data_IF_891742863584
#
_entry.id   IF_891742863584
#
_cell.length_a   1.000
_cell.length_b   1.000
_cell.length_c   1.000
_cell.angle_alpha   90.00
_cell.angle_beta   90.00
_cell.angle_gamma   90.00
#
_symmetry.space_group_name_H-M   'P 1'
#
loop_
_entity.id
_entity.type
_entity.pdbx_description
1 polymer ?
#
# COMPACT_ATOMS: atom_id res chain seq x y z
N UNK A 1 -8.43 11.21 -0.83
CA UNK A 1 -6.81 11.02 -1.18
C UNK A 1 -6.55 9.52 -0.85
N UNK A 2 -5.86 8.54 -1.31
CA UNK A 2 -5.94 7.30 -0.92
C UNK A 2 -4.16 7.58 -0.14
N UNK A 3 -4.15 6.99 1.26
CA UNK A 3 -3.28 6.55 2.10
C UNK A 3 -2.98 5.10 1.57
N UNK A 4 -2.81 5.56 0.58
CA UNK A 4 -2.00 3.51 0.76
C UNK A 4 -0.35 3.41 1.03
N UNK A 5 -0.38 2.65 1.30
CA UNK A 5 1.07 2.11 1.59
C UNK A 5 2.00 2.15 0.68
N UNK A 6 3.14 2.91 0.38
CA UNK A 6 3.91 2.96 -0.92
C UNK A 6 4.61 1.74 -1.61
N UNK A 7 3.76 1.54 -2.17
CA UNK A 7 4.38 -0.10 -2.93
C UNK A 7 4.15 0.30 -3.64
N UNK A 8 5.90 1.08 -4.29
CA UNK A 8 6.04 1.61 -5.74
C UNK A 8 5.73 0.32 -6.59
N UNK A 9 5.55 0.63 -7.44
CA UNK A 9 5.24 -0.07 -8.95
C UNK A 9 6.45 -0.82 -9.40
N UNK A 10 6.82 -1.95 -9.93
CA UNK A 10 8.20 -2.56 -10.36
C UNK A 10 9.11 -1.81 -11.16
N UNK A 11 8.25 -0.87 -12.13
CA UNK A 11 8.97 -0.26 -12.76
C UNK A 11 9.66 1.27 -12.66
N UNK A 12 8.75 1.75 -11.51
CA UNK A 12 9.05 2.86 -10.73
C UNK A 12 10.64 2.46 -9.73
N UNK A 13 10.41 1.15 -8.97
CA UNK A 13 11.35 0.59 -8.11
C UNK A 13 12.86 0.57 -9.32
N UNK A 14 12.76 0.11 -10.64
CA UNK A 14 13.86 -0.08 -11.73
C UNK A 14 14.20 1.24 -12.32
N UNK A 15 13.39 2.22 -12.19
CA UNK A 15 13.83 3.84 -12.90
C UNK A 15 14.61 4.18 -11.41
N UNK A 16 14.46 3.79 -10.61
CA UNK A 16 15.19 4.75 -8.77
C UNK A 16 16.30 3.32 -8.74
N UNK A 17 16.19 2.85 -9.23
CA UNK A 17 17.25 1.87 -8.73
C UNK A 17 18.09 2.48 -9.84
N UNK A 18 18.23 2.30 -11.16
CA UNK A 18 19.03 3.20 -11.91
C UNK A 18 19.42 4.73 -12.17
N UNK A 19 18.62 5.42 -11.37
CA UNK A 19 18.91 6.64 -10.73
C UNK A 19 19.91 6.42 -9.61
N UNK A 20 20.20 5.56 -8.92
CA UNK A 20 21.16 5.26 -8.22
C UNK A 20 22.15 4.59 -8.54
N UNK A 21 22.46 3.65 -9.08
CA UNK A 21 23.76 3.42 -9.82
C UNK A 21 24.23 4.35 -10.98
N UNK A 22 23.88 5.11 -11.55
CA UNK A 22 24.40 6.19 -12.49
C UNK A 22 24.68 7.54 -11.78
N UNK A 23 24.53 7.71 -10.30
CA UNK A 23 25.13 8.53 -9.37
C UNK A 23 26.63 7.98 -8.69
N UNK A 24 26.18 6.37 -8.34
CA UNK A 24 27.29 5.82 -8.01
C UNK A 24 27.74 4.61 -8.84
N UNK A 25 28.68 5.13 -9.37
CA UNK A 25 29.13 4.15 -10.70
C UNK A 25 29.49 2.88 -9.88
N UNK A 26 30.63 3.20 -9.51
CA UNK A 26 31.47 2.43 -8.45
C UNK A 26 30.87 1.88 -7.44
N UNK A 27 29.09 1.19 -7.26
CA UNK A 27 28.63 1.20 -5.97
C UNK A 27 29.01 -0.50 -6.04
N UNK A 28 29.02 -1.02 -5.10
CA UNK A 28 28.78 -2.67 -5.13
C UNK A 28 27.63 -2.96 -3.62
N UNK A 29 26.74 -2.62 -3.77
CA UNK A 29 25.73 -2.85 -2.74
C UNK A 29 25.20 -3.84 -2.33
N UNK A 30 24.95 -4.64 -1.34
CA UNK A 30 24.05 -5.81 -1.86
C UNK A 30 22.02 -5.14 -1.86
N UNK A 31 21.43 -6.49 -2.30
CA UNK A 31 20.20 -5.76 -2.57
C UNK A 31 19.60 -5.16 -1.21
N UNK A 32 19.80 -5.83 -0.14
CA UNK A 32 19.46 -4.89 1.55
C UNK A 32 19.93 -3.62 0.97
N UNK A 33 21.55 -2.88 1.04
CA UNK A 33 22.54 -1.66 0.83
C UNK A 33 21.31 -1.17 0.20
N UNK A 34 20.68 -1.25 -1.37
CA UNK A 34 19.72 -0.84 -2.04
C UNK A 34 18.52 -0.48 -2.00
N UNK A 35 18.03 -1.32 -0.66
CA UNK A 35 16.46 -1.52 -0.24
C UNK A 35 16.45 -0.93 1.06
N UNK A 36 16.96 -1.06 2.42
CA UNK A 36 16.83 -0.40 3.67
C UNK A 36 17.36 0.68 3.36
N UNK A 37 18.77 1.64 2.51
CA UNK A 37 19.35 3.03 3.06
C UNK A 37 18.73 3.37 1.55
N UNK A 38 19.28 3.14 0.37
CA UNK A 38 18.95 4.22 -0.77
C UNK A 38 17.78 4.41 -0.88
N UNK A 39 16.52 3.54 -1.04
CA UNK A 39 15.36 3.50 -1.43
C UNK A 39 14.41 3.54 -0.55
N UNK A 40 14.63 3.75 0.89
CA UNK A 40 13.84 3.99 1.89
C UNK A 40 14.42 5.25 2.70
N UNK A 41 15.93 6.10 1.91
CA UNK A 41 15.84 8.00 1.94
C UNK A 41 15.26 7.88 1.02
N UNK A 42 15.49 7.93 -0.15
CA UNK A 42 14.40 8.45 -1.28
C UNK A 42 12.73 8.77 -1.27
N UNK A 43 12.48 7.83 -0.36
CA UNK A 43 11.52 7.71 -0.10
C UNK A 43 10.73 8.57 0.96
N UNK A 44 11.68 8.34 2.16
CA UNK A 44 11.79 9.56 3.39
C UNK A 44 11.92 11.05 2.62
N UNK A 45 13.07 11.23 1.66
CA UNK A 45 13.48 13.06 1.58
C UNK A 45 11.49 13.47 0.74
N UNK A 46 11.17 12.58 -0.12
CA UNK A 46 10.21 12.96 -1.15
C UNK A 46 9.30 13.24 0.05
N UNK A 47 8.38 12.45 0.75
CA UNK A 47 7.76 12.19 1.71
C UNK A 47 8.05 14.00 2.60
N UNK A 48 9.16 13.88 3.39
CA UNK A 48 9.15 14.77 4.11
C UNK A 48 8.91 16.09 3.36
N UNK A 49 8.65 15.97 2.06
CA UNK A 49 8.55 17.47 1.90
C UNK A 49 6.79 17.88 2.03
N UNK A 50 6.31 16.95 1.57
CA UNK A 50 4.41 16.93 1.58
C UNK A 50 4.05 16.90 3.11
N UNK A 51 5.69 16.41 3.98
CA UNK A 51 4.90 15.91 5.51
C UNK A 51 4.78 17.65 5.71
N UNK A 52 5.85 18.54 5.61
CA UNK A 52 6.25 19.69 5.86
C UNK A 52 5.50 20.87 5.18
N UNK A 53 4.28 20.95 4.24
CA UNK A 53 3.31 21.39 3.55
C UNK A 53 2.07 21.46 4.43
N UNK A 54 1.78 19.81 4.88
CA UNK A 54 0.63 19.12 5.75
C UNK A 54 0.69 19.69 7.11
N UNK A 55 2.26 19.96 7.71
CA UNK A 55 2.69 20.19 8.73
C UNK A 55 2.46 21.96 9.33
N UNK A 56 2.57 22.99 8.10
CA UNK A 56 2.30 24.14 7.67
C UNK A 56 1.13 24.32 7.46
N UNK A 57 0.16 23.72 6.73
CA UNK A 57 -1.85 23.75 7.18
C UNK A 57 -2.13 23.22 8.34
N UNK A 58 -1.74 22.49 9.16
CA UNK A 58 -2.50 22.11 10.51
C UNK A 58 -2.04 23.06 11.78
N UNK A 59 -0.68 23.72 11.58
CA UNK A 59 -0.17 24.91 11.81
C UNK A 59 -0.75 26.30 11.59
N UNK A 60 -1.39 26.19 10.30
CA UNK A 60 -1.94 27.48 9.68
C UNK A 60 -3.58 27.51 10.41
N UNK A 61 -4.11 26.22 10.89
CA UNK A 61 -5.61 26.13 11.45
C UNK A 61 -5.08 26.21 13.07
N UNK A 62 -4.05 26.04 13.55
CA UNK A 62 -3.98 26.11 15.05
C UNK A 62 -4.14 24.22 15.62
N UNK A 63 -4.20 23.59 14.82
CA UNK A 63 -4.57 22.21 15.01
C UNK A 63 -3.22 21.53 15.67
N UNK A 64 -1.83 21.72 15.28
CA UNK A 64 -0.86 21.62 15.42
C UNK A 64 0.14 22.79 15.50
N UNK A 65 0.44 22.85 16.98
CA UNK A 65 1.56 23.99 17.34
C UNK A 65 2.84 23.67 16.94
N UNK A 66 3.61 24.67 16.35
CA UNK A 66 4.89 24.80 16.18
C UNK A 66 5.80 25.37 17.59
N UNK A 67 6.41 24.18 18.04
CA UNK A 67 7.53 24.68 19.01
C UNK A 67 9.12 24.56 19.09
N UNK A 68 9.79 26.15 18.52
CA UNK A 68 10.95 26.01 18.51
C UNK A 68 12.21 26.30 19.88
N UNK A 69 12.83 24.60 19.87
CA UNK A 69 13.39 24.85 21.13
C UNK A 69 15.06 25.25 20.96
N UNK A 70 15.39 25.28 22.04
CA UNK A 70 16.71 25.63 22.25
C UNK A 70 18.26 25.12 21.36
N UNK A 71 17.71 23.86 21.00
CA UNK A 71 18.78 23.05 20.20
C UNK A 71 18.49 23.14 18.67
N UNK A 72 17.80 24.76 18.12
CA UNK A 72 17.44 25.43 17.54
C UNK A 72 16.28 23.81 16.06
N UNK A 73 16.25 23.30 16.81
CA UNK A 73 15.05 22.20 16.48
C UNK A 73 13.66 22.29 16.35
N UNK A 74 12.64 22.07 15.41
CA UNK A 74 11.29 22.86 15.66
C UNK A 74 10.70 21.00 16.13
N UNK A 75 10.12 21.40 16.52
CA UNK A 75 8.98 20.42 17.17
C UNK A 75 7.31 20.59 17.38
N UNK A 76 6.55 19.36 16.67
CA UNK A 76 5.25 19.72 16.55
C UNK A 76 4.49 19.06 17.87
N UNK A 77 3.56 19.78 18.68
CA UNK A 77 2.16 19.07 19.22
C UNK A 77 1.27 19.30 19.07
N UNK A 78 -0.14 18.84 19.43
CA UNK A 78 -1.02 18.33 18.84
C UNK A 78 -1.60 19.99 19.77
N UNK A 79 -2.28 20.65 19.42
CA UNK A 79 -3.00 21.44 19.93
C UNK A 79 -4.33 21.35 21.15
N UNK A 80 -3.96 21.53 22.40
CA UNK A 80 -4.78 21.25 23.26
C UNK A 80 -6.40 21.69 23.33
N UNK A 81 -6.64 23.02 22.70
CA UNK A 81 -7.79 23.65 23.27
C UNK A 81 -8.55 23.33 21.84
N UNK A 82 -7.98 22.86 20.44
CA UNK A 82 -8.91 22.62 19.41
C UNK A 82 -9.04 20.70 19.51
N UNK A 83 -8.68 20.00 20.63
CA UNK A 83 -8.55 18.45 20.89
C UNK A 83 -10.31 18.01 20.46
N UNK A 84 -10.93 18.95 20.14
CA UNK A 84 -12.49 18.52 19.68
C UNK A 84 -12.80 17.96 18.54
N UNK A 85 -12.17 19.14 18.10
CA UNK A 85 -12.11 19.57 16.77
C UNK A 85 -11.13 18.38 15.68
N UNK A 86 -9.78 18.32 16.31
CA UNK A 86 -8.92 16.69 15.93
C UNK A 86 -9.12 15.96 16.01
N UNK A 87 -10.36 15.58 17.05
CA UNK A 87 -10.87 14.32 17.43
C UNK A 87 -11.74 13.94 16.70
N UNK A 88 -12.63 14.77 16.18
CA UNK A 88 -13.85 15.00 15.34
C UNK A 88 -13.11 14.51 13.65
N UNK A 89 -12.06 15.26 13.03
CA UNK A 89 -11.23 15.34 12.06
C UNK A 89 -10.83 13.87 11.77
N UNK A 90 -10.58 13.11 13.36
CA UNK A 90 -9.80 11.71 13.44
C UNK A 90 -11.15 10.83 13.07
N UNK A 91 -12.21 10.55 13.86
CA UNK A 91 -13.28 9.83 13.74
C UNK A 91 -13.74 9.85 12.62
N UNK A 92 -14.66 10.87 11.51
CA UNK A 92 -15.32 11.35 10.34
C UNK A 92 -14.19 10.32 9.36
N UNK A 93 -12.53 10.46 9.51
CA UNK A 93 -11.75 9.97 8.53
C UNK A 93 -12.21 8.55 9.05
N UNK A 94 -12.13 7.75 10.10
CA UNK A 94 -12.74 6.68 10.35
C UNK A 94 -13.74 6.21 9.71
N UNK A 95 -14.96 6.77 10.09
CA UNK A 95 -16.22 6.38 9.29
C UNK A 95 -16.36 6.47 7.76
N UNK A 96 -15.34 7.30 7.04
CA UNK A 96 -15.07 7.17 5.73
C UNK A 96 -14.94 6.09 5.50
N UNK A 97 -13.77 5.13 5.67
CA UNK A 97 -12.91 4.38 5.32
C UNK A 97 -13.61 2.79 5.88
N UNK A 98 -14.28 2.68 7.17
CA UNK A 98 -14.78 1.90 7.61
C UNK A 98 -16.06 1.71 6.45
N UNK A 99 -16.57 2.78 5.87
CA UNK A 99 -17.84 2.23 5.07
C UNK A 99 -17.60 1.82 3.62
N UNK A 100 -16.17 1.67 3.48
CA UNK A 100 -16.02 1.12 2.06
C UNK A 100 -15.44 -0.24 1.98
N UNK A 101 -15.62 -0.75 3.49
CA UNK A 101 -15.52 -2.45 3.63
C UNK A 101 -16.10 -3.03 3.37
N UNK A 102 -17.67 -2.76 3.81
CA UNK A 102 -18.53 -3.63 3.68
C UNK A 102 -19.70 -3.61 3.03
N UNK A 103 -19.01 -2.82 1.40
CA UNK A 103 -19.84 -3.08 -0.15
C UNK A 103 -19.36 -4.45 -1.01
N UNK A 104 -18.26 -4.96 -0.33
CA UNK A 104 -18.07 -6.01 -1.51
C UNK A 104 -18.39 -7.65 -0.46
N UNK A 105 -19.21 -7.37 0.92
CA UNK A 105 -19.35 -8.53 1.40
C UNK A 105 -20.80 -8.92 0.86
N UNK A 106 -22.02 -8.01 -0.01
CA UNK A 106 -22.87 -8.43 -0.13
C UNK A 106 -22.96 -9.03 -1.57
N UNK A 107 -22.12 -9.81 -2.02
CA UNK A 107 -22.36 -10.68 -3.64
C UNK A 107 -23.03 -11.81 -2.79
N UNK A 108 -24.37 -11.83 -2.65
CA UNK A 108 -25.31 -13.08 -2.08
C UNK A 108 -24.51 -14.32 -2.51
N UNK A 109 -24.52 -15.70 -1.87
CA UNK A 109 -24.59 -17.05 -2.57
C UNK A 109 -26.27 -16.99 -2.84
N UNK A 110 -26.25 -16.82 -4.68
CA UNK A 110 -27.31 -17.50 -4.96
C UNK A 110 -27.19 -18.84 -5.50
N UNK A 111 -27.98 -19.29 -4.18
CA UNK A 111 -28.15 -21.11 -4.66
C UNK A 111 -29.44 -21.49 -4.89
N UNK A 112 -29.54 -21.81 -6.66
CA UNK A 112 -29.97 -22.26 -7.11
C UNK A 112 -29.94 -23.37 -7.69
N UNK A 113 -30.54 -24.60 -7.30
CA UNK A 113 -30.86 -25.83 -7.63
C UNK A 113 -31.95 -26.36 -7.09
N UNK A 114 -32.96 -27.10 -7.15
CA UNK A 114 -32.35 -28.74 -8.24
C UNK A 114 -33.71 -28.91 -9.49
N UNK A 115 -33.18 -29.76 -9.97
CA UNK A 115 -34.13 -30.71 -10.76
C UNK A 115 -34.25 -30.50 -12.36
N UNK A 116 -34.16 -31.68 -13.06
CA UNK A 116 -34.21 -33.04 -13.66
C UNK A 116 -34.28 -33.23 -14.60
N UNK A 117 -33.95 -34.13 -15.67
CA UNK A 117 -33.82 -34.84 -16.44
C UNK A 117 -33.02 -34.17 -17.64
N UNK A 118 -32.30 -34.55 -18.60
CA UNK A 118 -32.50 -36.03 -19.35
C UNK A 118 -31.26 -36.85 -19.96
N UNK A 119 -30.91 -37.82 -19.80
CA UNK A 119 -29.58 -38.81 -20.63
C UNK A 119 -29.97 -39.97 -20.91
N UNK A 120 -29.72 -40.29 -21.98
CA UNK A 120 -29.13 -41.03 -22.40
C UNK A 120 -28.22 -41.44 -23.83
N UNK A 121 -27.12 -42.23 -23.97
CA UNK A 121 -25.81 -42.56 -25.10
C UNK A 121 -25.02 -42.08 -25.49
N UNK A 122 -23.61 -42.69 -26.16
CA UNK A 122 -23.77 -44.11 -26.24
C UNK A 122 -21.55 -43.75 -26.47
N UNK A 123 -20.73 -45.27 -26.31
CA UNK A 123 -21.04 -46.08 -25.27
C UNK A 123 -19.64 -46.83 -25.68
N UNK A 124 -19.15 -46.74 -24.08
CA UNK A 124 -17.68 -47.61 -23.88
C UNK A 124 -16.27 -47.31 -24.34
N UNK A 125 -15.38 -47.61 -23.41
CA UNK A 125 -14.00 -48.45 -23.48
C UNK A 125 -12.90 -47.92 -24.45
N UNK A 126 -11.73 -48.23 -25.00
CA UNK A 126 -10.86 -49.15 -23.96
C UNK A 126 -9.18 -48.79 -23.30
N UNK A 127 -8.61 -49.15 -22.41
CA UNK A 127 -7.73 -49.56 -22.53
C UNK A 127 -6.61 -48.74 -22.37
N UNK A 128 -5.67 -48.46 -21.05
CA UNK A 128 -4.07 -48.47 -21.01
C UNK A 128 -3.23 -49.23 -22.32
N UNK A 129 -1.92 -48.97 -22.43
CA UNK A 129 -0.76 -49.09 -23.03
C UNK A 129 0.47 -48.27 -22.19
N UNK A 130 1.48 -49.22 -21.79
CA UNK A 130 2.76 -48.96 -21.41
C UNK A 130 3.73 -49.10 -22.57
N UNK A 131 5.08 -49.07 -22.69
CA UNK A 131 6.06 -49.44 -22.61
C UNK A 131 5.95 -48.97 -24.25
N UNK A 132 7.47 -48.24 -25.05
CA UNK A 132 8.87 -48.85 -24.73
C UNK A 132 10.04 -47.49 -24.96
N UNK A 133 11.35 -48.09 -24.29
CA UNK A 133 12.42 -47.73 -23.99
C UNK A 133 13.34 -47.51 -25.34
N UNK A 134 14.35 -46.13 -25.11
CA UNK A 134 15.26 -46.59 -26.05
C UNK A 134 15.76 -46.64 -27.37
N UNK A 135 16.77 -46.84 -28.36
CA UNK A 135 18.19 -47.20 -27.90
C UNK A 135 19.15 -46.47 -26.54
#
# INVERSE_FOLDING_TARGET
>A
MRNTPVIKEKNQIAHDILVYLSKHPDAQDTLEGIAEWWLLEQVITYHMAAVKEVLAELVDRELVLEIKSADSRIRYRSNGEKYREIKAMVDEKHRITTKRKNGDKNRGIIACGPSRGEVPGTTKKQLLKNNQNQP
#
